data_IF_806302129304
#
_entry.id   IF_806302129304
#
_cell.length_a   1.000
_cell.length_b   1.000
_cell.length_c   1.000
_cell.angle_alpha   90.00
_cell.angle_beta   90.00
_cell.angle_gamma   90.00
#
_symmetry.space_group_name_H-M   'P 1'
#
loop_
_entity.id
_entity.type
_entity.pdbx_description
1 polymer ?
#
# COMPACT_ATOMS: atom_id res chain seq x y z
N UNK A 1 14.70 -4.67 16.12
CA UNK A 1 13.98 -4.31 14.97
C UNK A 1 12.70 -5.50 13.88
N UNK A 2 11.69 -5.29 13.99
CA UNK A 2 11.13 -6.05 13.15
C UNK A 2 11.12 -5.93 11.71
N UNK A 3 11.29 -7.64 11.38
CA UNK A 3 12.07 -7.78 9.88
C UNK A 3 10.86 -7.53 9.00
N UNK A 4 11.10 -7.13 7.90
CA UNK A 4 10.38 -6.59 6.86
C UNK A 4 9.90 -7.66 5.69
N UNK A 5 9.01 -7.79 5.29
CA UNK A 5 8.32 -8.43 5.16
C UNK A 5 8.90 -8.78 3.61
N UNK A 6 9.53 -9.74 2.97
CA UNK A 6 10.35 -9.93 1.97
C UNK A 6 9.45 -9.45 0.72
N UNK A 7 8.29 -10.93 0.89
CA UNK A 7 7.28 -10.82 -0.48
C UNK A 7 6.08 -9.87 -0.07
N UNK A 8 6.03 -8.41 -0.61
CA UNK A 8 5.19 -7.16 -0.27
C UNK A 8 3.97 -7.62 -1.68
N UNK A 9 4.43 -8.61 -3.07
CA UNK A 9 3.33 -8.29 -3.94
C UNK A 9 2.34 -9.09 -3.25
N UNK A 10 2.66 -10.46 -2.74
CA UNK A 10 2.11 -11.83 -2.01
C UNK A 10 1.01 -10.79 -0.88
N UNK A 11 1.65 -10.02 -0.19
CA UNK A 11 0.99 -9.19 0.99
C UNK A 11 -0.61 -8.59 0.16
N UNK A 12 0.34 -7.64 -0.86
CA UNK A 12 -0.88 -6.68 -1.40
C UNK A 12 -1.94 -7.59 -1.83
N UNK A 13 -1.68 -8.56 -2.54
CA UNK A 13 -2.59 -9.78 -3.33
C UNK A 13 -3.78 -10.46 -2.12
N UNK A 14 -3.16 -10.76 -0.97
CA UNK A 14 -4.03 -10.88 0.32
C UNK A 14 -4.80 -9.94 1.08
N UNK A 15 -4.25 -8.55 0.68
CA UNK A 15 -5.33 -7.81 1.78
C UNK A 15 -6.14 -7.49 0.36
N UNK A 16 -5.45 -7.04 -0.94
CA UNK A 16 -6.59 -7.11 -2.39
C UNK A 16 -7.82 -7.76 -1.98
N UNK A 17 -7.93 -9.11 -1.94
CA UNK A 17 -8.72 -9.94 -1.82
C UNK A 17 -9.89 -10.50 -0.68
N UNK A 18 -8.99 -9.81 0.82
CA UNK A 18 -9.71 -9.79 1.78
C UNK A 18 -10.91 -8.25 2.06
N UNK A 19 -9.90 -6.91 1.43
CA UNK A 19 -10.28 -5.67 1.43
C UNK A 19 -11.69 -5.71 0.47
N UNK A 20 -13.19 -5.06 1.56
CA UNK A 20 -14.12 -5.21 0.67
C UNK A 20 -14.23 -3.90 -0.66
N UNK A 21 -14.94 -3.92 -1.73
CA UNK A 21 -15.39 -2.96 -2.56
C UNK A 21 -15.01 -1.72 -2.28
N UNK A 22 -15.55 -1.60 -1.10
CA UNK A 22 -15.74 0.22 -0.61
C UNK A 22 -14.75 0.37 0.23
N UNK A 23 -13.85 -0.72 0.39
CA UNK A 23 -12.76 -0.09 1.87
C UNK A 23 -11.28 0.55 1.24
N UNK A 24 -10.69 1.16 2.21
CA UNK A 24 -9.38 1.60 1.56
C UNK A 24 -7.97 1.20 2.06
N UNK A 25 -6.70 0.78 1.73
CA UNK A 25 -5.99 0.28 2.18
C UNK A 25 -5.12 1.16 2.63
N UNK A 26 -4.66 1.74 3.64
CA UNK A 26 -3.55 2.87 4.23
C UNK A 26 -2.61 2.42 4.72
N UNK A 27 -1.68 3.18 4.10
CA UNK A 27 -0.24 2.77 4.64
C UNK A 27 0.67 4.10 4.91
N UNK A 28 1.58 3.87 5.94
CA UNK A 28 2.79 5.26 6.26
C UNK A 28 3.73 5.13 5.44
N UNK A 29 4.13 6.08 4.98
CA UNK A 29 5.91 6.03 4.74
C UNK A 29 6.67 7.01 5.83
N UNK A 30 8.03 6.43 5.96
CA UNK A 30 8.74 7.44 6.99
C UNK A 30 9.98 7.36 6.28
N UNK A 31 11.14 7.72 7.09
CA UNK A 31 12.48 7.73 6.52
C UNK A 31 12.85 6.42 6.06
N UNK A 32 12.40 5.20 6.43
CA UNK A 32 12.60 4.00 6.19
C UNK A 32 12.25 3.16 4.68
N UNK A 33 11.00 3.79 4.49
CA UNK A 33 10.36 3.36 3.72
C UNK A 33 9.78 4.98 2.91
N UNK A 34 10.68 5.28 2.32
CA UNK A 34 10.33 6.69 1.67
C UNK A 34 8.93 6.44 0.62
N UNK A 35 8.53 7.96 0.59
CA UNK A 35 6.92 7.37 -0.21
C UNK A 35 7.26 7.22 -1.81
N UNK A 36 7.77 7.85 -2.61
CA UNK A 36 8.65 6.99 -3.89
C UNK A 36 8.37 5.50 -3.52
N UNK A 37 9.24 5.10 -2.99
CA UNK A 37 9.07 3.80 -2.79
C UNK A 37 7.83 3.13 -2.62
N UNK A 38 6.55 3.58 -1.75
CA UNK A 38 5.80 3.09 -1.31
C UNK A 38 4.85 2.66 -2.62
N UNK A 39 4.78 4.54 -3.65
CA UNK A 39 4.41 4.52 -4.78
C UNK A 39 4.38 3.04 -5.50
N UNK A 40 6.11 2.83 -5.73
CA UNK A 40 6.18 1.86 -6.82
C UNK A 40 5.89 0.48 -6.39
N UNK A 41 5.95 0.34 -4.94
CA UNK A 41 5.42 -1.17 -4.59
C UNK A 41 4.02 -1.38 -4.99
N UNK A 42 3.28 -0.14 -4.22
CA UNK A 42 1.95 -0.59 -4.59
C UNK A 42 1.34 -0.37 -6.02
N UNK A 43 1.89 0.28 -7.06
CA UNK A 43 2.17 0.43 -8.24
C UNK A 43 2.50 -0.68 -9.26
N UNK A 44 3.04 -1.46 -8.42
CA UNK A 44 3.46 -2.42 -9.47
C UNK A 44 2.41 -3.49 -9.54
N UNK A 45 1.92 -3.71 -8.85
CA UNK A 45 0.82 -4.59 -8.34
C UNK A 45 -0.66 -3.99 -9.31
N UNK A 46 -0.61 -3.56 -9.93
CA UNK A 46 -2.18 -2.07 -10.53
C UNK A 46 -3.22 -2.81 -9.81
N UNK A 47 -3.29 -2.87 -8.50
CA UNK A 47 -4.59 -3.54 -7.87
C UNK A 47 -5.29 -2.51 -7.31
N UNK A 48 -4.51 -1.50 -6.74
CA UNK A 48 -4.88 -0.07 -6.32
C UNK A 48 -4.57 1.41 -6.96
N UNK A 49 -5.43 2.02 -6.53
CA UNK A 49 -5.41 3.67 -6.94
C UNK A 49 -5.20 4.64 -5.73
N UNK A 50 -3.83 5.78 -5.67
CA UNK A 50 -4.16 6.06 -4.59
C UNK A 50 -5.49 7.58 -4.99
N UNK A 51 -5.59 7.59 -3.76
CA UNK A 51 -6.96 8.77 -3.75
C UNK A 51 -7.18 9.89 -2.63
N UNK A 52 -6.06 9.62 -1.73
CA UNK A 52 -5.64 10.55 -0.84
C UNK A 52 -4.38 10.34 -0.23
N UNK A 53 -3.78 11.73 0.31
CA UNK A 53 -2.58 11.92 0.59
C UNK A 53 -3.00 13.26 1.93
N UNK A 54 -2.91 12.39 3.36
CA UNK A 54 -3.14 13.29 4.52
C UNK A 54 -1.64 13.21 5.41
N UNK A 55 -0.75 14.51 5.28
CA UNK A 55 0.57 14.33 5.71
C UNK A 55 1.65 12.93 5.32
N UNK A 56 1.48 11.95 6.02
CA UNK A 56 2.61 11.13 5.78
C UNK A 56 1.87 9.65 5.34
N UNK A 57 0.16 10.02 5.20
CA UNK A 57 -0.08 8.81 5.58
C UNK A 57 -0.90 8.78 3.81
N UNK A 58 -0.87 7.42 3.27
CA UNK A 58 -1.15 7.43 1.87
C UNK A 58 -2.65 6.31 1.61
N UNK A 59 -3.52 6.91 1.41
CA UNK A 59 -4.52 6.02 1.27
C UNK A 59 -4.91 5.55 0.44
N UNK A 60 -5.49 4.32 -0.38
CA UNK A 60 -5.75 3.72 -1.80
C UNK A 60 -6.93 2.97 -1.69
N UNK A 61 -7.58 3.12 -2.89
CA UNK A 61 -9.28 2.53 -3.27
C UNK A 61 -8.36 0.94 -3.98
N UNK A 62 -9.36 -0.08 -3.66
CA UNK A 62 -9.35 -1.07 -5.10
C UNK A 62 -9.30 -0.61 -6.18
N UNK A 63 -9.04 -1.25 -6.95
CA UNK A 63 -9.08 -1.14 -8.67
C UNK A 63 -10.30 -2.14 -9.14
#
# INVERSE_FOLDING_TARGET
MLPEIENKDFVLRELHRVLKPSGYLSTRYCFRMKRERVLEIIGATNLYSLVEQKGHILNFKKK
#
